data_IF_582456382230
#
_entry.id   IF_582456382230
#
_cell.length_a   1.000
_cell.length_b   1.000
_cell.length_c   1.000
_cell.angle_alpha   90.00
_cell.angle_beta   90.00
_cell.angle_gamma   90.00
#
_symmetry.space_group_name_H-M   'P 1'
#
loop_
_entity.id
_entity.type
_entity.pdbx_description
1 polymer ?
#
# COMPACT_ATOMS: atom_id res chain seq x y z
N UNK A 1 -94.56 -12.76 81.21
CA UNK A 1 -95.64 -13.11 80.78
C UNK A 1 -97.01 -13.76 81.71
N UNK A 2 -95.81 -14.37 82.44
CA UNK A 2 -97.23 -15.14 83.75
C UNK A 2 -97.61 -13.82 84.70
N UNK A 3 -97.00 -12.58 84.69
CA UNK A 3 -97.61 -11.60 85.87
C UNK A 3 -98.60 -10.65 85.32
N UNK A 4 -98.44 -11.03 83.57
CA UNK A 4 -99.87 -10.31 83.00
C UNK A 4 -101.45 -10.61 83.17
N UNK A 5 -100.88 -12.22 82.96
CA UNK A 5 -102.05 -13.20 83.27
C UNK A 5 -103.19 -12.81 84.39
N UNK A 6 -102.06 -12.35 85.66
CA UNK A 6 -103.35 -12.43 87.05
C UNK A 6 -103.26 -10.83 87.39
N UNK A 7 -103.28 -10.51 86.64
CA UNK A 7 -104.47 -8.78 86.90
C UNK A 7 -106.02 -8.98 85.48
N UNK A 8 -105.83 -9.45 85.11
CA UNK A 8 -106.98 -10.26 84.37
C UNK A 8 -108.35 -10.61 85.02
N UNK A 9 -108.87 -10.22 86.42
CA UNK A 9 -109.96 -10.49 87.35
C UNK A 9 -111.13 -9.84 86.77
N UNK A 10 -111.82 -10.60 85.95
CA UNK A 10 -113.24 -10.46 85.31
C UNK A 10 -114.52 -10.56 86.52
N UNK A 11 -114.16 -9.64 87.40
CA UNK A 11 -115.45 -8.80 88.00
C UNK A 11 -115.42 -7.78 87.60
N UNK A 12 -116.66 -7.01 87.34
CA UNK A 12 -116.44 -5.96 86.51
C UNK A 12 -117.17 -4.56 87.57
N UNK A 13 -117.74 -5.32 88.79
CA UNK A 13 -118.25 -5.19 90.17
C UNK A 13 -118.03 -5.72 91.02
N UNK A 14 -117.05 -5.51 92.25
CA UNK A 14 -117.34 -6.11 93.60
C UNK A 14 -118.22 -5.49 94.39
N UNK A 15 -119.03 -5.58 95.02
CA UNK A 15 -119.70 -5.26 95.80
C UNK A 15 -119.24 -4.04 97.18
N UNK A 16 -118.98 -3.07 97.46
CA UNK A 16 -118.33 -2.57 98.77
C UNK A 16 -119.43 -3.02 99.99
N UNK A 17 -120.77 -4.12 100.03
CA UNK A 17 -121.54 -4.33 101.01
C UNK A 17 -121.39 -6.19 100.67
N UNK A 18 -121.37 -6.73 102.60
CA UNK A 18 -121.48 -8.23 102.44
C UNK A 18 -122.54 -8.70 102.13
N UNK A 19 -122.11 -9.88 100.82
CA UNK A 19 -123.21 -10.56 99.73
C UNK A 19 -124.64 -11.07 100.74
N UNK A 20 -124.62 -11.34 102.32
CA UNK A 20 -125.25 -11.71 102.92
C UNK A 20 -126.72 -10.39 102.93
N UNK A 21 -126.30 -9.33 103.04
CA UNK A 21 -127.22 -8.17 103.19
C UNK A 21 -127.89 -7.60 102.05
N UNK A 22 -128.12 -8.21 100.57
CA UNK A 22 -128.24 -7.78 99.53
C UNK A 22 -130.00 -8.81 99.56
N UNK A 23 -130.69 -8.06 98.67
CA UNK A 23 -132.24 -9.21 98.39
C UNK A 23 -132.05 -9.51 97.53
N UNK A 24 -132.91 -11.02 97.38
CA UNK A 24 -132.55 -11.73 96.49
C UNK A 24 -132.69 -11.25 94.94
N UNK A 25 -133.33 -9.61 94.64
CA UNK A 25 -133.10 -9.11 93.61
C UNK A 25 -132.48 -8.63 93.30
N UNK A 26 -131.33 -8.18 94.36
CA UNK A 26 -129.75 -7.82 93.91
C UNK A 26 -129.08 -8.09 93.70
N UNK A 27 -129.51 -9.18 94.52
CA UNK A 27 -128.17 -10.40 94.44
C UNK A 27 -127.85 -11.30 92.87
N UNK A 28 -129.62 -11.27 92.45
CA UNK A 28 -129.70 -11.95 90.64
C UNK A 28 -129.43 -10.83 89.79
N UNK A 29 -130.16 -9.59 89.94
CA UNK A 29 -129.38 -8.25 89.12
C UNK A 29 -128.00 -8.11 89.07
N UNK A 30 -127.15 -8.35 90.03
CA UNK A 30 -125.27 -8.35 90.55
C UNK A 30 -124.83 -9.05 90.03
N UNK A 31 -125.42 -10.45 89.66
CA UNK A 31 -124.99 -11.75 88.74
C UNK A 31 -125.90 -11.94 87.58
N UNK A 32 -126.61 -10.91 86.85
CA UNK A 32 -127.04 -10.56 85.51
C UNK A 32 -126.05 -9.67 84.94
N UNK A 33 -125.60 -8.21 85.66
CA UNK A 33 -124.76 -7.91 85.43
C UNK A 33 -123.41 -8.07 85.37
N UNK A 34 -122.88 -8.89 86.18
CA UNK A 34 -121.25 -9.77 85.93
C UNK A 34 -121.31 -10.45 84.88
N UNK A 35 -122.52 -11.46 84.88
CA UNK A 35 -122.16 -12.36 83.98
C UNK A 35 -122.57 -11.51 82.11
N UNK A 36 -123.34 -10.70 82.52
CA UNK A 36 -123.21 -10.10 81.09
C UNK A 36 -121.73 -9.11 80.54
N UNK A 37 -121.25 -8.21 81.44
CA UNK A 37 -120.07 -7.84 81.39
C UNK A 37 -118.85 -8.84 81.49
N UNK A 38 -119.08 -9.79 81.60
CA UNK A 38 -118.72 -11.36 81.84
C UNK A 38 -118.81 -11.77 79.63
N UNK A 39 -119.51 -11.81 79.53
CA UNK A 39 -120.06 -12.27 77.73
C UNK A 39 -119.31 -11.46 76.84
N UNK A 40 -119.50 -9.51 77.75
CA UNK A 40 -119.00 -8.80 76.32
C UNK A 40 -117.63 -8.94 76.61
N UNK A 41 -116.95 -8.85 77.67
CA UNK A 41 -115.76 -8.98 77.51
C UNK A 41 -114.72 -10.08 76.96
N UNK A 42 -115.89 -11.54 77.16
CA UNK A 42 -115.58 -12.80 76.29
C UNK A 42 -115.72 -12.38 75.11
N UNK A 43 -116.55 -11.72 74.38
CA UNK A 43 -116.64 -10.78 72.68
C UNK A 43 -116.06 -10.35 72.69
N UNK A 44 -115.34 -9.09 73.57
CA UNK A 44 -114.36 -8.48 73.21
C UNK A 44 -112.91 -8.95 72.91
N UNK A 45 -113.16 -9.83 73.85
CA UNK A 45 -111.48 -11.01 73.26
C UNK A 45 -111.51 -11.55 72.97
N UNK A 46 -112.34 -12.44 72.08
CA UNK A 46 -111.93 -13.14 70.82
C UNK A 46 -112.29 -12.41 69.48
N UNK A 47 -113.09 -10.96 69.52
CA UNK A 47 -112.19 -10.17 68.66
C UNK A 47 -110.83 -9.37 68.70
N UNK A 48 -110.57 -9.73 69.55
CA UNK A 48 -109.09 -9.05 69.67
C UNK A 48 -108.13 -10.44 69.12
N UNK A 49 -108.61 -11.77 69.78
CA UNK A 49 -108.13 -13.03 69.27
C UNK A 49 -108.08 -12.95 68.00
N UNK A 50 -109.09 -12.93 67.49
CA UNK A 50 -109.43 -12.88 65.48
C UNK A 50 -108.45 -11.63 65.06
N UNK A 51 -108.50 -10.67 65.73
CA UNK A 51 -107.21 -9.56 64.67
C UNK A 51 -106.62 -9.62 65.10
N UNK A 52 -105.88 -10.53 66.25
CA UNK A 52 -103.91 -10.44 66.09
C UNK A 52 -103.97 -11.76 65.22
N UNK A 53 -104.43 -12.76 65.15
CA UNK A 53 -104.49 -13.92 64.04
C UNK A 53 -104.53 -13.44 62.89
N UNK A 54 -105.36 -12.38 62.61
CA UNK A 54 -105.06 -11.28 61.35
C UNK A 54 -104.10 -10.99 61.10
N UNK A 55 -103.14 -10.10 62.10
CA UNK A 55 -101.98 -9.61 61.73
C UNK A 55 -101.14 -10.67 62.07
N UNK A 56 -101.08 -11.29 62.50
CA UNK A 56 -100.11 -12.30 62.95
C UNK A 56 -99.92 -13.06 61.47
N UNK A 57 -100.88 -13.78 60.20
CA UNK A 57 -101.37 -14.09 59.33
C UNK A 57 -100.78 -13.17 58.57
N UNK A 58 -101.21 -11.80 58.25
CA UNK A 58 -100.31 -10.93 57.55
C UNK A 58 -98.83 -10.27 57.39
N UNK A 59 -97.93 -10.58 58.74
CA UNK A 59 -96.66 -10.59 59.59
C UNK A 59 -96.04 -11.68 58.90
N UNK A 60 -96.78 -13.08 58.95
CA UNK A 60 -95.90 -14.20 58.31
C UNK A 60 -95.67 -14.44 56.79
N UNK A 61 -97.07 -13.92 55.80
CA UNK A 61 -97.39 -13.70 54.82
C UNK A 61 -96.31 -12.62 53.84
N UNK A 62 -96.06 -11.72 54.74
CA UNK A 62 -94.77 -10.81 54.22
C UNK A 62 -93.80 -11.51 54.86
N UNK A 63 -93.53 -11.94 56.04
CA UNK A 63 -92.26 -12.11 55.93
C UNK A 63 -91.72 -13.46 55.26
N UNK A 64 -92.96 -14.19 54.30
CA UNK A 64 -92.53 -15.56 53.48
C UNK A 64 -91.96 -14.65 52.32
N UNK A 65 -92.80 -13.72 51.87
CA UNK A 65 -92.50 -12.62 50.71
C UNK A 65 -91.42 -11.87 50.34
N UNK A 66 -91.24 -11.54 51.60
CA UNK A 66 -89.68 -11.04 52.08
C UNK A 66 -88.63 -11.74 51.87
N UNK A 67 -88.54 -12.84 52.44
CA UNK A 67 -87.51 -14.28 52.46
C UNK A 67 -87.29 -14.58 50.73
N UNK A 68 -88.81 -15.01 50.60
CA UNK A 68 -88.92 -15.22 49.16
C UNK A 68 -88.31 -14.45 47.82
N UNK A 69 -88.46 -13.17 48.13
CA UNK A 69 -87.55 -12.45 47.35
C UNK A 69 -86.32 -12.06 47.77
N UNK A 70 -86.05 -12.05 48.94
CA UNK A 70 -84.37 -12.29 48.90
C UNK A 70 -83.85 -13.05 48.43
N UNK A 71 -84.28 -14.89 48.76
CA UNK A 71 -83.63 -15.99 47.91
C UNK A 71 -83.32 -15.82 46.44
N UNK A 72 -84.51 -15.14 45.90
CA UNK A 72 -84.46 -14.86 44.32
C UNK A 72 -83.66 -13.78 43.99
N UNK A 73 -83.05 -12.71 44.82
CA UNK A 73 -82.04 -11.72 44.46
C UNK A 73 -80.88 -12.37 44.36
N UNK A 74 -80.72 -13.47 45.80
CA UNK A 74 -79.26 -13.58 46.12
C UNK A 74 -79.12 -14.72 44.73
N UNK A 75 -79.83 -15.70 44.65
CA UNK A 75 -79.73 -16.41 43.37
C UNK A 75 -79.72 -15.49 42.08
N UNK A 76 -80.25 -14.96 41.67
CA UNK A 76 -79.86 -14.01 40.22
C UNK A 76 -78.58 -13.40 40.98
N UNK A 77 -77.66 -12.85 41.90
CA UNK A 77 -76.78 -12.49 41.97
C UNK A 77 -75.71 -13.59 41.67
N UNK A 78 -75.83 -15.05 42.52
CA UNK A 78 -74.85 -15.99 42.49
C UNK A 78 -74.38 -16.13 40.72
N UNK A 79 -76.01 -16.19 40.03
CA UNK A 79 -75.51 -16.68 39.08
C UNK A 79 -75.10 -15.58 37.73
N UNK A 80 -75.44 -14.08 38.32
CA UNK A 80 -74.53 -13.31 37.50
C UNK A 80 -73.08 -13.37 37.95
N UNK A 81 -72.82 -13.11 39.49
CA UNK A 81 -71.53 -13.60 39.35
C UNK A 81 -70.64 -14.63 38.95
N UNK A 82 -71.17 -16.12 38.91
CA UNK A 82 -70.99 -16.64 37.99
C UNK A 82 -70.58 -17.09 36.33
N UNK A 83 -71.67 -15.80 36.14
CA UNK A 83 -71.71 -15.72 34.74
C UNK A 83 -70.25 -14.67 34.29
N UNK A 84 -69.84 -14.27 35.28
CA UNK A 84 -69.14 -12.94 34.96
C UNK A 84 -67.38 -13.68 35.19
N UNK A 85 -67.51 -14.51 36.34
CA UNK A 85 -66.11 -15.21 36.56
C UNK A 85 -65.66 -15.97 35.61
N UNK A 86 -66.61 -16.88 34.82
CA UNK A 86 -66.61 -17.48 33.42
C UNK A 86 -66.25 -16.55 32.34
N UNK A 87 -66.92 -15.27 31.83
CA UNK A 87 -66.08 -14.95 31.08
C UNK A 87 -64.74 -14.51 31.69
N UNK A 88 -64.77 -13.46 32.61
CA UNK A 88 -63.45 -13.13 32.77
C UNK A 88 -61.94 -14.73 32.97
N UNK A 89 -62.62 -15.62 33.10
CA UNK A 89 -61.81 -16.68 32.80
C UNK A 89 -61.58 -16.90 31.85
N UNK A 90 -62.53 -17.11 30.33
CA UNK A 90 -62.34 -17.05 28.96
C UNK A 90 -61.44 -16.13 28.35
N UNK A 91 -61.48 -15.23 29.18
CA UNK A 91 -60.76 -13.78 28.85
C UNK A 91 -59.00 -13.63 28.71
N UNK A 92 -59.03 -14.32 30.48
CA UNK A 92 -57.31 -14.39 30.81
C UNK A 92 -56.67 -15.64 29.80
N UNK A 93 -57.82 -16.87 29.30
CA UNK A 93 -56.93 -17.97 29.08
C UNK A 93 -56.56 -17.48 27.42
N UNK A 94 -57.96 -16.90 26.67
CA UNK A 94 -57.49 -16.33 25.38
C UNK A 94 -56.14 -15.20 25.31
N UNK A 95 -56.31 -14.56 26.25
CA UNK A 95 -55.22 -13.76 26.43
C UNK A 95 -53.80 -14.33 26.80
N UNK A 96 -53.34 -15.41 27.41
CA UNK A 96 -52.40 -15.98 28.02
C UNK A 96 -52.08 -16.79 26.48
N UNK A 97 -53.12 -17.24 25.89
CA UNK A 97 -53.10 -18.04 24.99
C UNK A 97 -52.35 -17.12 23.28
N UNK A 98 -52.71 -16.39 23.56
CA UNK A 98 -52.37 -15.03 22.74
C UNK A 98 -50.34 -14.51 22.98
N UNK A 99 -50.49 -14.40 24.24
CA UNK A 99 -49.06 -13.66 24.27
C UNK A 99 -48.09 -14.80 24.47
N UNK A 100 -48.47 -16.25 24.87
CA UNK A 100 -47.37 -17.53 24.55
C UNK A 100 -47.48 -18.08 23.20
N UNK A 101 -48.24 -17.48 22.10
CA UNK A 101 -48.31 -17.80 20.75
C UNK A 101 -46.85 -16.15 20.38
N UNK A 102 -47.36 -15.06 21.10
CA UNK A 102 -46.29 -14.26 20.35
C UNK A 102 -45.07 -14.31 20.56
N UNK A 103 -44.79 -14.71 21.88
CA UNK A 103 -43.78 -15.11 22.56
C UNK A 103 -42.64 -16.44 22.00
N UNK A 104 -43.39 -17.08 21.25
CA UNK A 104 -42.76 -18.26 20.54
C UNK A 104 -42.80 -17.70 19.26
N UNK A 105 -43.02 -16.89 18.69
CA UNK A 105 -43.51 -16.60 17.44
C UNK A 105 -42.20 -15.27 17.06
N UNK A 106 -42.05 -14.42 18.40
CA UNK A 106 -40.80 -13.43 18.64
C UNK A 106 -39.48 -14.57 18.98
N UNK A 107 -39.44 -16.10 19.88
CA UNK A 107 -38.28 -16.46 19.86
C UNK A 107 -37.98 -17.49 18.41
N UNK A 108 -38.62 -17.94 17.91
CA UNK A 108 -38.88 -18.19 16.62
C UNK A 108 -37.62 -17.00 15.33
N UNK A 109 -38.55 -15.89 15.26
CA UNK A 109 -37.35 -15.03 14.35
C UNK A 109 -36.25 -14.54 15.08
N UNK A 110 -36.10 -14.50 16.08
CA UNK A 110 -34.60 -13.87 16.96
C UNK A 110 -33.68 -15.42 16.58
N UNK A 111 -34.28 -16.04 16.88
CA UNK A 111 -33.25 -17.39 16.63
C UNK A 111 -33.29 -17.92 14.97
N UNK A 112 -33.72 -17.29 14.21
CA UNK A 112 -33.32 -17.44 12.54
C UNK A 112 -33.01 -16.31 12.35
N UNK A 113 -32.82 -15.15 12.91
CA UNK A 113 -31.89 -13.74 13.07
C UNK A 113 -30.48 -13.36 13.48
N UNK A 114 -30.52 -14.79 14.21
CA UNK A 114 -28.87 -14.88 14.78
C UNK A 114 -28.27 -16.15 14.23
N UNK A 115 -28.89 -17.10 13.75
CA UNK A 115 -28.47 -17.91 13.01
C UNK A 115 -27.46 -17.16 11.50
N UNK A 116 -28.82 -16.69 10.93
CA UNK A 116 -28.48 -15.30 9.37
C UNK A 116 -27.28 -14.29 9.94
N UNK A 117 -27.23 -14.47 10.91
CA UNK A 117 -25.97 -13.29 11.61
C UNK A 117 -24.99 -14.18 11.90
N UNK A 118 -24.85 -15.00 12.62
CA UNK A 118 -23.39 -16.13 12.37
C UNK A 118 -23.02 -16.47 11.10
N UNK A 119 -23.96 -16.72 10.64
CA UNK A 119 -23.53 -17.16 8.83
C UNK A 119 -23.14 -16.11 8.09
N UNK A 120 -23.54 -15.06 8.11
CA UNK A 120 -22.91 -13.79 7.49
C UNK A 120 -21.78 -13.47 8.27
N UNK A 121 -21.52 -13.40 9.69
CA UNK A 121 -20.25 -13.49 10.39
C UNK A 121 -19.47 -14.11 9.84
N UNK A 122 -19.34 -15.48 9.43
CA UNK A 122 -18.57 -16.63 8.89
C UNK A 122 -18.12 -16.26 7.91
N UNK A 123 -18.86 -15.64 6.66
CA UNK A 123 -18.53 -14.83 5.19
C UNK A 123 -17.99 -14.23 5.55
N UNK A 124 -17.87 -13.06 6.51
CA UNK A 124 -17.64 -11.89 6.46
C UNK A 124 -16.03 -11.72 7.15
N UNK A 125 -15.73 -13.24 7.95
CA UNK A 125 -14.03 -13.61 8.44
C UNK A 125 -13.67 -14.14 7.31
N UNK A 126 -14.39 -14.71 6.44
CA UNK A 126 -13.31 -15.70 5.06
C UNK A 126 -13.09 -14.37 4.23
N UNK A 127 -14.14 -13.22 3.79
CA UNK A 127 -13.46 -12.20 2.88
C UNK A 127 -12.40 -11.57 3.54
N UNK A 128 -12.68 -11.29 5.03
CA UNK A 128 -11.61 -10.78 5.56
C UNK A 128 -9.95 -11.40 5.32
N UNK A 129 -10.25 -12.39 5.18
CA UNK A 129 -8.77 -13.08 5.00
C UNK A 129 -8.34 -12.86 3.90
N UNK A 130 -9.31 -13.02 2.40
CA UNK A 130 -9.09 -12.83 1.31
C UNK A 130 -8.58 -11.57 1.30
N UNK A 131 -9.10 -10.60 1.95
CA UNK A 131 -8.85 -9.27 1.55
C UNK A 131 -7.16 -8.69 1.90
N UNK A 132 -6.76 -9.63 3.13
CA UNK A 132 -5.70 -9.66 3.92
C UNK A 132 -4.54 -10.33 2.86
N UNK A 133 -5.05 -11.44 2.28
CA UNK A 133 -3.83 -11.79 1.19
C UNK A 133 -3.91 -11.43 0.02
N UNK A 134 -4.79 -10.60 0.12
CA UNK A 134 -4.98 -9.89 -1.44
C UNK A 134 -4.03 -8.63 -1.30
N UNK A 135 -4.42 -7.72 0.20
CA UNK A 135 -3.81 -6.45 -0.02
C UNK A 135 -1.83 -7.25 0.33
N UNK A 136 -1.80 -7.94 1.17
CA UNK A 136 -0.44 -8.95 1.04
C UNK A 136 0.23 -8.74 0.05
N UNK A 137 -0.34 -9.60 -1.32
CA UNK A 137 0.29 -9.99 -2.51
C UNK A 137 0.25 -8.77 -3.45
N UNK A 138 -0.57 -7.92 -3.05
CA UNK A 138 -0.67 -6.12 -3.85
C UNK A 138 0.90 -5.47 -2.87
N UNK A 139 0.94 -5.21 -2.22
CA UNK A 139 2.14 -4.70 -1.49
C UNK A 139 3.50 -4.92 -1.93
N UNK A 140 3.49 -6.80 -2.16
CA UNK A 140 4.24 -7.51 -2.67
C UNK A 140 4.84 -7.47 -3.73
N UNK A 141 3.73 -7.19 -4.79
CA UNK A 141 3.70 -6.78 -6.60
C UNK A 141 4.54 -5.38 -6.27
N UNK A 142 3.63 -4.41 -5.75
CA UNK A 142 4.16 -3.12 -5.43
C UNK A 142 5.75 -2.80 -5.39
N UNK A 143 5.83 -3.40 -4.56
CA UNK A 143 7.22 -3.75 -3.95
C UNK A 143 8.43 -4.02 -5.36
N UNK A 144 7.95 -5.25 -5.93
CA UNK A 144 8.67 -5.91 -6.67
C UNK A 144 8.86 -4.99 -7.85
N UNK A 145 8.00 -4.42 -8.56
CA UNK A 145 7.53 -3.71 -9.65
C UNK A 145 8.23 -2.17 -9.20
N UNK A 146 8.59 -1.66 -8.29
CA UNK A 146 9.36 -0.51 -7.98
C UNK A 146 11.23 -1.10 -7.98
N UNK A 147 11.41 -2.17 -7.92
CA UNK A 147 12.53 -3.09 -7.77
C UNK A 147 12.99 -2.31 -9.34
N UNK A 148 11.98 -3.45 -10.16
CA UNK A 148 12.08 -3.58 -11.43
C UNK A 148 12.56 -2.00 -12.42
N UNK A 149 11.60 -1.30 -11.64
CA UNK A 149 11.71 -0.19 -12.45
C UNK A 149 13.14 0.71 -12.18
N UNK A 150 13.94 0.89 -10.66
CA UNK A 150 15.37 0.88 -10.26
C UNK A 150 16.15 0.37 -11.69
N UNK A 151 15.96 -1.16 -11.14
CA UNK A 151 16.61 -1.87 -12.71
C UNK A 151 17.07 -1.35 -13.70
N UNK A 152 15.51 -1.01 -14.24
CA UNK A 152 15.85 -0.80 -15.55
C UNK A 152 16.16 0.89 -15.57
N UNK A 153 15.81 1.58 -14.45
CA UNK A 153 16.60 2.93 -14.66
C UNK A 153 18.25 2.84 -14.52
N UNK A 154 18.88 1.83 -13.92
CA UNK A 154 20.49 1.36 -13.72
C UNK A 154 20.92 1.21 -14.83
N UNK A 155 20.28 0.03 -15.54
CA UNK A 155 20.69 -0.64 -16.75
C UNK A 155 20.89 0.52 -17.52
N UNK A 156 19.62 1.40 -17.76
CA UNK A 156 19.54 2.52 -18.94
C UNK A 156 20.60 3.34 -19.08
N UNK A 157 21.01 3.90 -17.30
CA UNK A 157 22.11 4.71 -17.19
C UNK A 157 23.35 4.13 -17.44
N UNK A 158 23.57 2.49 -17.50
CA UNK A 158 24.94 1.93 -17.73
C UNK A 158 25.17 2.34 -19.24
N UNK A 159 24.14 2.03 -19.76
CA UNK A 159 24.52 2.07 -21.01
C UNK A 159 24.25 2.84 -21.60
N UNK A 160 23.99 4.50 -20.82
CA UNK A 160 23.81 5.98 -21.30
C UNK A 160 25.69 6.43 -21.06
N UNK A 161 26.04 5.71 -19.69
CA UNK A 161 27.49 6.23 -19.86
C UNK A 161 28.55 5.30 -20.73
N UNK A 162 28.41 4.04 -20.60
CA UNK A 162 29.24 3.57 -21.56
C UNK A 162 29.09 3.89 -23.57
N UNK A 163 27.85 3.99 -24.11
CA UNK A 163 27.33 5.07 -25.30
C UNK A 163 28.45 6.17 -25.17
N UNK A 164 28.59 6.94 -23.87
CA UNK A 164 29.16 8.34 -23.92
C UNK A 164 30.50 8.09 -23.89
N UNK A 165 30.97 6.78 -23.43
CA UNK A 165 32.38 6.64 -23.43
C UNK A 165 33.13 6.22 -25.30
N UNK A 166 32.14 5.45 -25.55
CA UNK A 166 32.39 4.61 -26.66
C UNK A 166 33.15 5.41 -27.99
N UNK A 167 31.94 6.73 -27.81
CA UNK A 167 32.35 7.64 -29.05
C UNK A 167 33.72 7.81 -29.28
N UNK A 168 33.86 8.88 -28.32
CA UNK A 168 35.22 9.08 -28.00
C UNK A 168 36.43 8.05 -27.75
N UNK A 169 36.50 7.37 -27.59
CA UNK A 169 37.17 5.76 -27.86
C UNK A 169 37.64 5.63 -29.36
N UNK A 170 36.31 5.35 -30.12
CA UNK A 170 36.42 4.94 -31.47
C UNK A 170 37.03 6.62 -32.29
N UNK A 171 36.71 7.36 -32.45
CA UNK A 171 37.25 8.09 -32.60
C UNK A 171 38.79 8.40 -32.51
N UNK A 172 39.20 7.99 -31.07
CA UNK A 172 40.59 7.89 -30.74
C UNK A 172 40.97 6.63 -31.99
N UNK A 173 40.64 5.79 -31.88
CA UNK A 173 40.90 4.59 -32.44
C UNK A 173 41.06 5.16 -34.21
N UNK A 174 40.14 5.70 -34.46
CA UNK A 174 40.49 5.91 -35.74
C UNK A 174 41.56 6.71 -36.37
N UNK A 175 41.45 7.75 -35.80
CA UNK A 175 42.87 8.71 -35.71
C UNK A 175 44.48 7.93 -35.30
N UNK A 176 44.39 7.34 -34.71
CA UNK A 176 45.53 6.05 -34.50
C UNK A 176 45.70 5.71 -35.77
N UNK A 177 44.25 5.04 -36.46
CA UNK A 177 44.91 4.06 -37.57
C UNK A 177 45.08 4.80 -38.59
N UNK A 178 44.64 6.04 -38.82
CA UNK A 178 45.27 7.35 -39.56
C UNK A 178 46.70 7.98 -39.50
N UNK A 179 47.04 7.79 -38.86
CA UNK A 179 48.71 7.96 -38.07
C UNK A 179 49.08 6.75 -38.67
N UNK A 180 48.82 5.78 -37.64
CA UNK A 180 49.53 4.31 -38.72
C UNK A 180 49.41 3.96 -40.18
N UNK A 181 48.60 4.56 -40.94
CA UNK A 181 48.52 4.39 -42.29
C UNK A 181 49.88 5.39 -42.43
N UNK A 182 49.81 6.68 -42.24
CA UNK A 182 50.56 7.98 -42.80
C UNK A 182 52.27 7.47 -42.14
N UNK A 183 52.08 6.79 -41.14
CA UNK A 183 53.53 6.10 -40.69
C UNK A 183 53.68 5.18 -41.53
N UNK A 184 53.13 4.28 -41.73
CA UNK A 184 53.98 3.13 -42.86
C UNK A 184 53.95 3.60 -43.89
N UNK A 185 53.36 4.56 -44.50
CA UNK A 185 53.59 5.41 -46.29
C UNK A 185 55.29 5.65 -46.03
N UNK A 186 55.16 6.45 -44.80
CA UNK A 186 56.68 7.09 -44.86
C UNK A 186 57.62 6.50 -44.52
N UNK A 187 57.85 4.64 -43.83
CA UNK A 187 58.50 3.73 -43.60
C UNK A 187 58.56 3.46 -44.98
N UNK A 188 57.69 3.28 -46.09
CA UNK A 188 58.06 2.43 -47.35
C UNK A 188 58.97 3.86 -48.25
N UNK A 189 58.65 4.73 -47.83
CA UNK A 189 59.03 5.94 -48.52
C UNK A 189 60.30 5.70 -48.24
N UNK A 190 60.68 5.90 -46.81
CA UNK A 190 62.41 5.98 -46.28
C UNK A 190 63.35 4.63 -47.39
N UNK A 191 62.39 3.79 -46.58
CA UNK A 191 63.44 2.36 -47.43
C UNK A 191 63.59 2.39 -48.94
N UNK A 192 62.30 2.78 -49.87
CA UNK A 192 62.77 3.18 -50.94
C UNK A 192 63.92 4.36 -51.59
N UNK A 193 63.95 5.36 -50.58
CA UNK A 193 64.95 6.47 -51.02
C UNK A 193 66.15 5.97 -50.61
N UNK A 194 66.12 4.86 -49.28
CA UNK A 194 67.58 3.98 -49.23
C UNK A 194 68.44 3.33 -50.13
N UNK A 195 67.49 2.67 -50.59
CA UNK A 195 67.53 1.78 -51.76
C UNK A 195 67.77 2.49 -53.45
N UNK A 196 67.25 3.69 -53.28
CA UNK A 196 67.86 4.14 -54.52
C UNK A 196 69.11 4.80 -54.15
N UNK A 197 69.50 5.43 -52.85
CA UNK A 197 70.44 6.00 -52.52
C UNK A 197 71.78 4.69 -52.41
N UNK A 198 71.33 3.54 -52.40
CA UNK A 198 72.37 2.28 -52.22
C UNK A 198 72.99 2.31 -53.92
N UNK A 199 71.58 2.28 -54.73
CA UNK A 199 71.59 1.76 -55.99
C UNK A 199 72.91 3.16 -57.21
N UNK A 200 72.56 4.47 -56.23
CA UNK A 200 73.47 5.56 -57.04
C UNK A 200 75.01 5.08 -56.33
N UNK A 201 75.02 4.92 -54.97
CA UNK A 201 76.41 4.74 -54.54
C UNK A 201 77.27 3.25 -55.15
N UNK A 202 76.32 2.58 -56.05
CA UNK A 202 77.10 1.44 -56.39
C UNK A 202 77.09 2.09 -58.02
N UNK A 203 76.56 2.81 -58.63
CA UNK A 203 76.61 3.72 -59.40
C UNK A 203 77.24 4.71 -59.97
N UNK A 204 78.43 5.32 -58.41
CA UNK A 204 79.20 6.12 -58.33
C UNK A 204 80.74 5.21 -58.59
N UNK A 205 81.70 5.41 -60.02
CA UNK A 205 82.75 4.93 -60.04
C UNK A 205 83.59 5.62 -58.76
N UNK A 206 84.39 4.63 -57.76
CA UNK A 206 85.52 5.41 -56.92
C UNK A 206 86.56 6.06 -57.34
N UNK A 207 86.31 6.98 -58.04
CA UNK A 207 87.50 7.74 -58.36
C UNK A 207 87.10 9.76 -58.02
N UNK A 208 86.80 10.06 -57.19
CA UNK A 208 87.24 11.49 -57.17
C UNK A 208 87.34 12.18 -55.98
N UNK A 209 88.38 12.29 -55.06
CA UNK A 209 89.26 13.38 -55.20
C UNK A 209 89.01 14.53 -54.43
N UNK A 210 89.92 14.75 -53.09
CA UNK A 210 89.92 15.57 -52.34
C UNK A 210 89.69 16.83 -52.93
N UNK A 211 88.76 17.97 -52.27
CA UNK A 211 89.64 19.24 -51.92
C UNK A 211 87.81 19.77 -52.68
N UNK A 212 86.71 20.18 -51.15
CA UNK A 212 86.44 21.48 -51.48
C UNK A 212 85.54 21.63 -50.24
N UNK A 213 86.38 21.99 -48.96
CA UNK A 213 85.89 21.25 -47.35
C UNK A 213 85.71 22.82 -46.66
N UNK A 214 85.14 24.30 -47.20
CA UNK A 214 85.24 25.28 -46.18
C UNK A 214 84.01 26.02 -46.67
N UNK A 215 83.55 26.16 -47.43
CA UNK A 215 82.38 26.99 -48.36
C UNK A 215 81.17 26.02 -47.74
N UNK A 216 80.80 24.27 -47.91
CA UNK A 216 79.21 24.69 -47.68
C UNK A 216 79.30 24.27 -46.32
N UNK A 217 80.39 24.07 -45.13
CA UNK A 217 79.92 23.79 -43.73
C UNK A 217 78.61 25.13 -43.16
N UNK A 218 79.02 26.20 -43.69
CA UNK A 218 78.04 27.34 -43.52
C UNK A 218 76.52 27.38 -44.13
N UNK A 219 77.03 27.10 -45.37
CA UNK A 219 75.41 27.09 -45.73
C UNK A 219 74.66 25.38 -45.29
N UNK A 220 75.25 24.41 -44.42
CA UNK A 220 74.45 23.26 -44.17
C UNK A 220 73.83 23.76 -42.72
N UNK A 221 74.73 24.50 -41.97
CA UNK A 221 74.22 24.96 -40.89
C UNK A 221 72.86 25.91 -40.99
N UNK A 222 73.15 26.91 -41.86
CA UNK A 222 71.79 27.53 -42.12
C UNK A 222 70.51 26.77 -42.94
N UNK A 223 70.88 25.61 -43.48
CA UNK A 223 69.85 24.59 -44.13
C UNK A 223 69.03 24.10 -42.40
N UNK A 224 70.23 24.11 -41.83
CA UNK A 224 69.93 22.80 -40.58
C UNK A 224 68.93 23.64 -39.41
N UNK A 225 68.99 24.46 -39.71
CA UNK A 225 68.28 25.44 -38.45
C UNK A 225 67.16 26.34 -39.15
N UNK A 226 66.61 26.01 -40.56
CA UNK A 226 65.92 26.36 -41.35
C UNK A 226 65.06 24.42 -41.21
N UNK A 227 65.57 23.72 -41.16
CA UNK A 227 64.93 22.74 -41.07
C UNK A 227 64.21 22.34 -39.89
N UNK A 228 65.44 22.87 -38.42
CA UNK A 228 64.96 23.01 -37.15
C UNK A 228 63.31 23.48 -36.89
N UNK A 229 63.80 25.02 -37.50
CA UNK A 229 62.25 25.55 -37.76
C UNK A 229 61.02 25.42 -38.17
N UNK A 230 61.15 24.88 -39.12
CA UNK A 230 60.01 24.07 -40.04
C UNK A 230 59.47 23.36 -39.09
N UNK A 231 60.23 21.80 -38.67
CA UNK A 231 60.11 21.09 -38.19
C UNK A 231 59.41 21.38 -36.39
N UNK A 232 59.86 22.57 -35.91
CA UNK A 232 58.79 23.02 -35.15
C UNK A 232 57.85 23.66 -34.98
N UNK A 233 57.36 24.95 -36.37
CA UNK A 233 56.45 25.20 -37.06
C UNK A 233 54.95 24.07 -37.24
N UNK A 234 55.84 22.80 -38.41
CA UNK A 234 54.75 22.18 -37.96
C UNK A 234 54.12 21.36 -36.72
N UNK A 235 55.24 20.95 -35.85
CA UNK A 235 54.78 20.60 -34.15
C UNK A 235 53.56 21.42 -34.01
N UNK A 236 53.89 22.90 -33.56
CA UNK A 236 53.18 23.76 -33.07
C UNK A 236 51.69 24.01 -33.81
N UNK A 237 51.45 23.49 -35.17
CA UNK A 237 50.31 23.60 -36.01
C UNK A 237 50.01 22.41 -35.47
N UNK A 238 50.90 21.27 -35.05
CA UNK A 238 49.77 20.58 -34.35
C UNK A 238 49.02 20.10 -33.67
N UNK A 239 49.84 20.97 -32.55
CA UNK A 239 49.49 20.84 -31.31
C UNK A 239 47.87 22.33 -31.33
N UNK A 240 48.06 22.84 -32.25
CA UNK A 240 46.79 24.28 -32.17
C UNK A 240 46.18 23.35 -32.84
N UNK A 241 45.72 22.29 -33.69
CA UNK A 241 45.15 21.78 -34.51
C UNK A 241 44.46 20.61 -33.88
N UNK A 242 44.99 20.44 -32.37
CA UNK A 242 44.56 19.02 -31.35
C UNK A 242 44.01 19.55 -30.88
N UNK A 243 44.80 20.73 -30.17
CA UNK A 243 44.07 21.88 -29.17
C UNK A 243 42.51 22.24 -29.61
N UNK A 244 42.35 22.97 -30.88
CA UNK A 244 40.97 23.09 -31.89
C UNK A 244 39.92 22.03 -31.66
N UNK A 245 40.38 20.83 -31.74
CA UNK A 245 39.47 19.30 -32.09
C UNK A 245 39.55 19.39 -30.39
N UNK A 246 40.21 19.47 -29.41
CA UNK A 246 39.34 19.70 -28.19
C UNK A 246 38.41 20.68 -28.03
N UNK A 247 38.38 21.75 -28.42
CA UNK A 247 37.35 22.32 -27.35
C UNK A 247 36.06 22.63 -28.82
N UNK A 248 35.62 21.12 -29.82
CA UNK A 248 34.40 21.00 -30.48
C UNK A 248 33.71 19.83 -29.42
N UNK A 249 34.16 19.64 -28.10
CA UNK A 249 33.55 18.19 -27.44
C UNK A 249 32.75 18.41 -25.99
N UNK A 250 31.62 18.60 -26.25
CA UNK A 250 30.87 18.50 -25.32
C UNK A 250 31.13 16.96 -24.17
N UNK A 251 31.77 17.21 -23.59
CA UNK A 251 32.15 16.41 -22.43
C UNK A 251 31.62 16.19 -20.73
N UNK A 252 31.44 15.58 -20.58
CA UNK A 252 30.17 15.29 -19.22
C UNK A 252 31.60 15.19 -18.61
N UNK A 253 32.45 14.21 -18.38
CA UNK A 253 33.56 14.35 -17.89
C UNK A 253 34.95 13.42 -18.29
N UNK A 254 36.21 13.24 -18.10
CA UNK A 254 36.94 11.97 -17.83
C UNK A 254 37.44 11.57 -17.14
N UNK A 255 37.50 9.94 -17.44
CA UNK A 255 37.90 8.97 -16.64
C UNK A 255 39.67 8.94 -16.81
N UNK A 256 40.12 8.79 -15.42
CA UNK A 256 41.73 8.30 -15.50
C UNK A 256 41.61 7.16 -14.89
N UNK A 257 41.90 6.17 -15.33
CA UNK A 257 42.65 4.95 -14.61
C UNK A 257 44.28 5.31 -13.98
N UNK A 258 44.21 5.08 -13.03
CA UNK A 258 44.78 6.09 -11.82
C UNK A 258 46.34 5.84 -11.72
N UNK A 259 46.74 5.14 -12.94
CA UNK A 259 47.93 4.61 -13.57
C UNK A 259 48.92 5.90 -13.63
N UNK A 260 49.88 6.26 -13.87
CA UNK A 260 50.79 7.44 -14.07
C UNK A 260 50.85 7.20 -15.84
N UNK A 261 50.11 7.83 -16.38
CA UNK A 261 50.64 8.12 -18.00
C UNK A 261 49.82 7.58 -19.00
N UNK A 262 48.77 6.96 -18.64
CA UNK A 262 47.09 6.66 -19.18
C UNK A 262 45.96 7.87 -19.98
N UNK A 263 45.91 8.27 -21.17
CA UNK A 263 44.92 8.77 -21.71
C UNK A 263 43.53 8.63 -21.28
N UNK A 264 42.86 9.71 -20.25
CA UNK A 264 42.05 9.37 -19.79
C UNK A 264 40.47 9.52 -20.82
N UNK A 265 39.52 8.40 -20.91
CA UNK A 265 38.52 8.32 -21.58
C UNK A 265 37.74 9.00 -21.05
N UNK A 266 37.00 9.90 -21.94
CA UNK A 266 36.45 11.07 -22.39
C UNK A 266 35.16 10.22 -21.95
N UNK A 267 34.27 10.75 -21.23
CA UNK A 267 32.66 10.45 -21.45
C UNK A 267 32.01 11.63 -22.13
N UNK A 268 30.84 11.60 -22.94
CA UNK A 268 30.35 12.42 -23.87
C UNK A 268 28.96 12.37 -23.39
N UNK A 269 27.96 13.46 -23.21
CA UNK A 269 26.33 14.03 -23.05
C UNK A 269 25.78 13.38 -24.77
N UNK A 270 24.64 12.96 -24.54
CA UNK A 270 23.91 12.79 -25.86
C UNK A 270 23.18 14.75 -26.26
N UNK A 271 24.32 15.47 -27.11
CA UNK A 271 23.45 16.38 -28.00
C UNK A 271 23.90 16.21 -29.12
N UNK A 272 22.61 16.04 -30.03
CA UNK A 272 22.52 15.54 -31.59
C UNK A 272 22.94 16.62 -32.73
N UNK A 273 24.36 16.79 -32.80
CA UNK A 273 24.87 17.37 -34.42
C UNK A 273 25.50 16.90 -34.92
N UNK A 274 25.17 16.52 -36.01
CA UNK A 274 26.19 15.64 -37.50
C UNK A 274 26.49 14.07 -37.63
N UNK A 275 25.10 13.57 -37.75
CA UNK A 275 25.18 12.17 -38.52
C UNK A 275 25.72 11.68 -39.65
N UNK A 276 26.58 12.92 -40.67
CA UNK A 276 27.06 12.53 -41.43
C UNK A 276 28.41 12.06 -42.17
N UNK A 277 28.99 11.77 -40.75
CA UNK A 277 30.84 11.25 -41.32
C UNK A 277 31.19 10.00 -40.96
N UNK A 278 30.04 9.02 -40.88
CA UNK A 278 29.75 8.00 -39.93
C UNK A 278 29.25 6.62 -40.91
N UNK A 279 28.90 7.01 -41.97
CA UNK A 279 28.57 6.18 -43.07
C UNK A 279 29.66 5.45 -43.92
N UNK A 280 30.99 5.61 -43.65
CA UNK A 280 31.97 5.60 -44.93
C UNK A 280 32.81 4.21 -44.11
N UNK A 281 32.52 3.49 -43.20
CA UNK A 281 33.24 2.78 -42.36
C UNK A 281 32.51 1.29 -41.98
N UNK A 282 31.16 1.02 -42.18
CA UNK A 282 30.61 0.16 -41.84
C UNK A 282 30.59 -0.57 -43.26
N UNK A 283 32.34 -1.39 -44.08
CA UNK A 283 31.86 -2.37 -44.88
C UNK A 283 33.27 -2.84 -44.52
N UNK A 284 33.19 -3.92 -44.08
CA UNK A 284 34.49 -4.72 -43.85
C UNK A 284 35.07 -5.47 -42.33
N UNK A 285 34.18 -6.22 -42.20
CA UNK A 285 34.87 -7.20 -40.88
C UNK A 285 33.69 -8.39 -41.10
N UNK A 286 34.36 -9.26 -42.26
CA UNK A 286 34.04 -10.57 -42.06
C UNK A 286 34.12 -11.55 -40.78
N UNK A 287 33.36 -12.53 -40.41
CA UNK A 287 32.65 -13.05 -39.49
C UNK A 287 34.10 -14.01 -39.06
N UNK A 288 33.94 -13.66 -37.23
CA UNK A 288 34.43 -14.83 -36.43
C UNK A 288 33.29 -15.05 -35.29
N UNK A 289 32.69 -16.14 -35.50
CA UNK A 289 31.64 -16.38 -34.30
C UNK A 289 32.46 -16.50 -33.28
N UNK A 290 32.11 -15.49 -32.36
CA UNK A 290 32.00 -15.66 -30.67
C UNK A 290 31.40 -16.17 -30.33
N UNK A 291 31.42 -17.37 -29.38
CA UNK A 291 30.64 -18.21 -29.13
C UNK A 291 29.50 -17.73 -27.94
N UNK A 292 27.95 -17.63 -29.00
CA UNK A 292 26.88 -16.82 -28.68
C UNK A 292 26.15 -17.56 -27.33
N UNK A 293 26.69 -18.68 -26.97
CA UNK A 293 26.17 -19.28 -25.74
C UNK A 293 26.71 -18.58 -24.58
N UNK A 294 27.93 -18.65 -24.46
CA UNK A 294 29.07 -17.55 -23.12
C UNK A 294 28.52 -16.43 -23.45
N UNK A 295 28.45 -15.59 -24.48
CA UNK A 295 27.85 -14.40 -24.19
C UNK A 295 26.34 -14.13 -23.74
N UNK A 296 25.61 -15.15 -24.29
CA UNK A 296 24.11 -14.96 -23.83
C UNK A 296 24.14 -15.18 -22.22
N UNK A 297 24.98 -16.14 -21.77
CA UNK A 297 25.27 -16.76 -20.19
C UNK A 297 25.70 -15.38 -19.70
N UNK A 298 26.99 -15.01 -20.25
CA UNK A 298 27.41 -13.51 -19.42
C UNK A 298 26.06 -12.58 -19.72
N UNK A 299 25.65 -12.14 -20.76
CA UNK A 299 24.51 -11.13 -20.85
C UNK A 299 23.60 -11.41 -19.97
N UNK A 300 22.98 -12.59 -19.11
CA UNK A 300 21.74 -13.21 -18.89
C UNK A 300 22.44 -13.00 -17.01
N UNK A 301 23.65 -13.19 -16.89
CA UNK A 301 24.12 -13.33 -15.32
C UNK A 301 23.91 -12.51 -14.08
N UNK A 302 23.32 -12.86 -13.27
CA UNK A 302 22.90 -12.10 -12.27
C UNK A 302 23.93 -11.34 -11.35
N UNK A 303 25.06 -11.91 -11.41
CA UNK A 303 26.02 -11.06 -10.91
C UNK A 303 26.35 -9.77 -12.09
N UNK A 304 26.37 -10.01 -13.31
CA UNK A 304 26.61 -8.80 -13.85
C UNK A 304 25.47 -7.44 -13.68
N UNK A 305 24.14 -8.32 -13.67
CA UNK A 305 23.05 -7.58 -13.42
C UNK A 305 23.37 -6.75 -11.94
N UNK A 306 23.46 -7.38 -10.79
CA UNK A 306 23.53 -6.87 -9.42
C UNK A 306 25.20 -5.79 -9.93
N UNK A 307 26.15 -6.19 -10.69
CA UNK A 307 27.29 -5.19 -9.88
C UNK A 307 26.77 -3.89 -10.99
N UNK A 308 26.20 -3.85 -11.96
CA UNK A 308 25.52 -2.49 -12.77
C UNK A 308 24.98 -1.96 -11.68
N UNK A 309 23.27 -2.57 -11.27
CA UNK A 309 22.75 -2.10 -10.44
C UNK A 309 23.14 -1.53 -9.22
N UNK A 310 24.18 -1.75 -8.44
CA UNK A 310 25.04 -1.62 -7.06
C UNK A 310 25.84 -0.45 -7.60
N UNK A 311 26.45 -0.23 -8.92
CA UNK A 311 27.25 0.50 -9.14
C UNK A 311 26.45 2.06 -9.88
N UNK A 312 25.31 1.56 -10.03
CA UNK A 312 25.00 3.29 -10.15
C UNK A 312 23.52 3.87 -9.66
N UNK A 313 23.47 3.05 -8.37
CA UNK A 313 22.55 2.60 -7.30
C UNK A 313 23.20 4.67 -6.53
N UNK A 314 24.11 4.99 -6.41
CA UNK A 314 24.47 6.62 -6.28
C UNK A 314 23.65 7.52 -7.14
N UNK A 315 23.63 7.56 -8.59
CA UNK A 315 23.21 8.11 -9.39
C UNK A 315 21.67 8.12 -9.47
N UNK A 316 20.94 6.91 -9.17
CA UNK A 316 19.77 6.45 -9.15
C UNK A 316 18.94 7.72 -8.04
N UNK A 317 19.95 7.51 -6.72
CA UNK A 317 19.22 8.32 -5.59
C UNK A 317 19.25 9.60 -5.74
N UNK A 318 20.14 10.23 -7.13
CA UNK A 318 20.17 11.82 -7.28
C UNK A 318 19.22 11.92 -8.42
N UNK A 319 18.65 11.00 -9.15
CA UNK A 319 17.83 11.05 -10.38
C UNK A 319 16.61 11.07 -9.89
N UNK A 320 16.69 10.27 -8.35
CA UNK A 320 15.05 10.12 -8.06
C UNK A 320 14.54 11.25 -7.32
N UNK A 321 15.08 11.96 -7.09
CA UNK A 321 14.79 13.34 -6.33
C UNK A 321 15.14 14.47 -6.99
N UNK A 322 13.81 14.78 -7.93
CA UNK A 322 14.18 16.12 -8.97
C UNK A 322 14.10 17.11 -8.45
N UNK A 323 14.87 17.94 -7.97
CA UNK A 323 14.72 19.07 -6.93
C UNK A 323 15.08 20.26 -8.22
N UNK A 324 13.58 21.40 -8.89
CA UNK A 324 14.05 21.88 -10.27
C UNK A 324 14.78 23.46 -9.88
N UNK A 325 14.63 23.59 -8.63
CA UNK A 325 15.92 24.86 -7.93
C UNK A 325 17.18 25.24 -8.19
N UNK A 326 17.78 24.07 -7.67
CA UNK A 326 19.20 23.73 -7.87
C UNK A 326 20.06 24.00 -8.97
N UNK A 327 20.57 24.95 -9.04
CA UNK A 327 22.24 24.79 -10.21
C UNK A 327 23.12 24.21 -9.60
N UNK A 328 23.12 23.97 -8.25
CA UNK A 328 24.31 23.17 -7.54
C UNK A 328 23.59 21.51 -7.45
N UNK A 329 22.98 20.85 -8.56
CA UNK A 329 22.64 19.70 -8.64
C UNK A 329 23.73 19.60 -9.72
N UNK A 330 24.45 19.77 -10.71
CA UNK A 330 24.88 20.01 -12.11
C UNK A 330 26.29 19.07 -11.09
N UNK A 331 26.95 20.14 -10.14
CA UNK A 331 28.07 19.28 -10.17
C UNK A 331 28.02 17.64 -8.84
N UNK A 332 26.93 18.04 -8.50
CA UNK A 332 26.51 16.97 -7.83
C UNK A 332 26.44 15.24 -8.60
N UNK A 333 25.56 15.92 -9.71
CA UNK A 333 24.83 14.67 -10.54
C UNK A 333 26.46 14.22 -11.60
N UNK A 334 27.32 14.93 -12.07
CA UNK A 334 28.26 14.69 -12.46
C UNK A 334 29.43 14.00 -11.80
N UNK A 335 29.36 14.65 -10.90
CA UNK A 335 30.39 13.89 -9.47
C UNK A 335 29.69 12.42 -9.64
N UNK A 336 28.60 12.52 -8.83
CA UNK A 336 27.75 10.73 -8.85
C UNK A 336 28.18 10.04 -10.07
N UNK A 337 27.86 10.82 -11.07
CA UNK A 337 28.04 9.66 -13.05
C UNK A 337 29.34 9.49 -12.51
N UNK A 338 31.05 10.78 -12.15
CA UNK A 338 32.10 10.09 -12.51
C UNK A 338 31.71 8.93 -11.20
N UNK A 339 31.74 8.62 -10.47
CA UNK A 339 31.76 7.73 -9.34
C UNK A 339 31.09 6.44 -9.76
N UNK A 340 30.14 6.72 -10.08
CA UNK A 340 29.27 5.36 -10.82
C UNK A 340 30.39 4.65 -11.74
N UNK A 341 30.52 5.39 -12.86
CA UNK A 341 31.31 5.59 -14.02
C UNK A 341 32.50 4.67 -13.71
N UNK A 342 33.40 5.26 -12.49
CA UNK A 342 34.51 4.66 -12.07
C UNK A 342 34.24 2.92 -11.22
N UNK A 343 32.94 3.05 -10.54
CA UNK A 343 32.67 1.47 -9.87
C UNK A 343 32.33 0.55 -11.19
N UNK A 344 31.43 1.28 -11.92
CA UNK A 344 31.07 0.47 -13.16
C UNK A 344 32.33 -0.05 -13.98
N UNK A 345 33.33 0.46 -13.93
CA UNK A 345 34.44 0.13 -14.98
C UNK A 345 35.14 -0.70 -13.93
N UNK A 346 35.71 -0.36 -13.00
CA UNK A 346 36.10 -1.60 -12.03
C UNK A 346 35.52 -2.85 -11.48
N UNK A 347 34.37 -2.74 -11.55
CA UNK A 347 33.40 -3.93 -11.49
C UNK A 347 33.25 -4.96 -12.78
N UNK A 348 32.85 -4.14 -14.02
CA UNK A 348 33.22 -4.74 -15.08
C UNK A 348 34.58 -5.42 -15.33
N UNK A 349 35.59 -4.57 -14.86
CA UNK A 349 37.38 -5.00 -15.01
C UNK A 349 37.43 -6.47 -14.58
N UNK A 350 36.85 -6.39 -13.06
CA UNK A 350 37.04 -7.58 -12.17
C UNK A 350 36.32 -8.92 -13.06
N UNK A 351 34.98 -8.44 -13.76
CA UNK A 351 34.27 -9.75 -14.31
C UNK A 351 34.81 -10.06 -15.54
N UNK A 352 35.18 -9.14 -16.15
CA UNK A 352 35.89 -9.17 -17.26
C UNK A 352 37.57 -10.15 -17.28
N UNK A 353 37.91 -9.88 -16.17
CA UNK A 353 39.86 -10.57 -15.91
C UNK A 353 39.13 -11.95 -15.28
N UNK A 354 37.71 -11.96 -14.56
CA UNK A 354 37.35 -13.58 -14.19
C UNK A 354 36.75 -14.26 -15.76
N UNK A 355 36.47 -14.07 -16.38
CA UNK A 355 35.96 -14.82 -17.45
C UNK A 355 36.93 -15.04 -18.75
N UNK A 356 38.16 -14.42 -18.38
CA UNK A 356 39.63 -14.92 -19.42
C UNK A 356 39.91 -16.65 -18.74
N UNK A 357 39.24 -17.38 -19.20
CA UNK A 357 39.87 -18.36 -19.74
C UNK A 357 40.61 -18.56 -21.04
N UNK A 358 41.70 -18.57 -20.82
CA UNK A 358 42.60 -18.22 -21.33
C UNK A 358 43.22 -16.89 -22.27
N UNK A 359 44.19 -16.43 -21.97
CA UNK A 359 44.35 -14.81 -22.08
C UNK A 359 44.53 -15.17 -23.77
N UNK A 360 43.12 -14.32 -24.47
CA UNK A 360 43.32 -13.68 -25.65
C UNK A 360 44.68 -12.47 -25.55
N UNK A 361 45.59 -13.56 -26.86
CA UNK A 361 46.90 -12.67 -27.42
C UNK A 361 46.93 -11.12 -26.88
N UNK A 362 45.34 -10.17 -27.29
CA UNK A 362 45.87 -9.51 -27.17
C UNK A 362 46.14 -8.43 -25.95
N UNK A 363 45.96 -9.36 -24.86
CA UNK A 363 46.87 -8.33 -23.99
C UNK A 363 48.61 -8.16 -24.38
N UNK A 364 49.27 -8.25 -25.15
CA UNK A 364 50.41 -8.24 -25.60
C UNK A 364 50.94 -6.73 -26.17
N UNK A 365 50.06 -5.91 -26.48
CA UNK A 365 50.13 -4.15 -26.75
C UNK A 365 50.31 -2.91 -25.63
N UNK A 366 50.92 -3.50 -24.32
CA UNK A 366 51.41 -2.51 -23.78
C UNK A 366 52.60 -3.31 -24.04
N UNK A 367 53.01 -2.99 -25.54
CA UNK A 367 54.19 -3.47 -26.30
C UNK A 367 55.36 -2.85 -25.83
N UNK A 368 56.61 -3.25 -25.16
CA UNK A 368 57.93 -2.25 -24.67
C UNK A 368 58.64 -1.67 -26.06
N UNK A 369 57.86 -1.59 -27.23
CA UNK A 369 58.38 -0.58 -28.29
C UNK A 369 56.81 -0.09 -29.04
N UNK A 370 56.55 -0.02 -29.13
CA UNK A 370 54.68 0.71 -29.38
C UNK A 370 55.22 1.82 -29.76
N UNK A 371 54.96 2.70 -30.92
CA UNK A 371 54.80 3.82 -31.95
C UNK A 371 54.06 4.94 -30.92
N UNK A 372 53.69 4.90 -29.78
CA UNK A 372 53.12 6.16 -28.54
C UNK A 372 54.24 5.82 -28.13
N UNK A 373 55.28 4.86 -27.41
CA UNK A 373 56.31 4.62 -26.35
C UNK A 373 57.33 5.46 -26.80
N UNK A 374 57.30 4.97 -28.49
CA UNK A 374 58.61 5.38 -29.13
C UNK A 374 58.22 7.50 -29.54
N UNK A 375 57.03 7.63 -29.74
CA UNK A 375 57.04 8.92 -29.95
C UNK A 375 57.01 9.59 -28.47
N UNK A 376 56.63 8.81 -27.77
CA UNK A 376 56.70 10.17 -26.25
C UNK A 376 58.53 9.84 -26.03
N UNK A 377 58.78 8.82 -25.69
CA UNK A 377 60.21 9.04 -25.62
C UNK A 377 61.45 9.88 -26.79
N UNK A 378 60.96 9.70 -27.97
CA UNK A 378 61.50 10.82 -29.48
C UNK A 378 61.14 12.55 -28.36
N UNK A 379 60.26 12.43 -28.34
CA UNK A 379 59.41 13.91 -27.83
C UNK A 379 60.28 14.19 -26.46
N UNK A 380 60.24 13.43 -25.13
CA UNK A 380 60.69 13.51 -24.49
C UNK A 380 62.75 13.76 -24.44
N UNK A 381 62.78 12.77 -25.14
CA UNK A 381 64.39 13.51 -25.27
C UNK A 381 64.81 14.83 -26.48
N UNK A 382 63.66 15.68 -27.10
CA UNK A 382 63.81 16.18 -27.58
C UNK A 382 63.43 17.76 -26.58
N UNK A 383 62.44 17.52 -25.88
CA UNK A 383 62.42 17.89 -25.00
C UNK A 383 63.37 18.48 -24.10
N UNK A 384 64.16 16.96 -23.82
CA UNK A 384 65.34 17.18 -23.11
C UNK A 384 66.33 18.08 -23.70
N UNK A 385 66.55 17.89 -24.65
CA UNK A 385 67.64 18.62 -25.50
C UNK A 385 66.96 19.58 -25.97
N UNK A 386 66.10 20.33 -25.77
CA UNK A 386 65.45 21.79 -25.58
C UNK A 386 65.83 22.52 -24.24
N UNK A 387 65.65 21.61 -23.48
CA UNK A 387 65.38 22.11 -22.16
C UNK A 387 67.35 22.35 -21.48
N UNK A 388 68.42 21.34 -22.23
CA UNK A 388 69.45 21.52 -22.32
C UNK A 388 70.03 22.82 -23.43
N UNK A 389 69.90 23.20 -24.11
CA UNK A 389 70.06 24.50 -25.01
C UNK A 389 68.93 25.75 -24.85
N UNK A 390 69.08 26.14 -23.68
CA UNK A 390 68.26 26.86 -23.20
C UNK A 390 66.73 27.44 -23.88
N UNK A 391 66.39 26.85 -24.48
CA UNK A 391 64.81 27.08 -24.70
C UNK A 391 63.63 26.41 -23.91
#
# INVERSE_FOLDING_TARGET
>A
LLQRMADGHVLAKMPEVPLEALSWTELCGLLHENVGALIMNFHKAVERITHLEYICKCKTDTLNSLQQTHEDAFEKMSEQLKAQEHCWQKEKHYLEQQYSNLLAEVCARTQECEETAQKTRQKLYGLEKICEELTHKNNSVISTLSNVYKDRSSLLAACALLSGALCPLYGRLCTMSSQRVLLQDQVNLHELVNQQIRNLLYALPTNVGKNQDEARLRNRRAKHLAYVFRRSVIAVLAVNRLRALAKYSSSLFVWTDGSRGSTGIQVCMGEFRSWQHLQFCFTGSEDKGVDCVEALEWFTSSNLHAAISSSISELQDVLSKPDPDSWLSGHSLISAARNCFAKLMDNLNVLMDTAQGSPCECRAYLERDSLIQRLACGLHRVNAQALEAGL
#
